data_IF_595958377109
#
_entry.id   IF_595958377109
#
_cell.length_a   1.000
_cell.length_b   1.000
_cell.length_c   1.000
_cell.angle_alpha   90.00
_cell.angle_beta   90.00
_cell.angle_gamma   90.00
#
_symmetry.space_group_name_H-M   'P 1'
#
loop_
_entity.id
_entity.type
_entity.pdbx_description
1 polymer ?
#
# COMPACT_ATOMS: atom_id res chain seq x y z
N UNK A 1 -60.11 -12.00 -7.03
CA UNK A 1 -59.75 -12.62 -6.17
C UNK A 1 -58.17 -12.00 -5.34
N UNK A 2 -57.40 -11.23 -5.94
CA UNK A 2 -56.13 -11.36 -5.52
C UNK A 2 -56.48 -9.85 -4.32
N UNK A 3 -57.09 -9.39 -4.30
CA UNK A 3 -57.62 -7.87 -3.19
C UNK A 3 -58.30 -8.93 -2.15
N UNK A 4 -58.81 -9.76 -2.43
CA UNK A 4 -60.01 -11.04 -1.02
C UNK A 4 -58.35 -10.85 -0.14
N UNK A 5 -57.25 -11.80 -1.05
CA UNK A 5 -56.42 -12.17 -0.45
C UNK A 5 -55.23 -11.29 0.17
N UNK A 6 -54.57 -10.04 -0.19
CA UNK A 6 -54.44 -9.20 0.15
C UNK A 6 -54.34 -8.28 1.68
N UNK A 7 -55.71 -8.21 1.53
CA UNK A 7 -56.51 -7.90 2.28
C UNK A 7 -56.80 -8.63 3.73
N UNK A 8 -57.03 -10.25 3.45
CA UNK A 8 -56.84 -11.03 4.64
C UNK A 8 -55.44 -11.69 4.84
N UNK A 9 -54.39 -10.95 4.24
CA UNK A 9 -53.00 -11.20 4.93
C UNK A 9 -52.03 -10.30 5.53
N UNK A 10 -53.30 -9.11 5.58
CA UNK A 10 -52.69 -7.82 6.47
C UNK A 10 -53.55 -8.03 7.46
N UNK A 11 -54.72 -8.32 7.75
CA UNK A 11 -55.11 -8.32 8.69
C UNK A 11 -55.14 -9.63 9.68
N UNK A 12 -54.66 -10.65 8.98
CA UNK A 12 -53.93 -11.87 9.85
C UNK A 12 -52.74 -11.43 10.21
N UNK A 13 -52.02 -10.19 9.40
CA UNK A 13 -50.19 -9.75 10.07
C UNK A 13 -50.29 -8.92 11.29
N UNK A 14 -51.47 -8.23 11.43
CA UNK A 14 -52.16 -7.63 12.85
C UNK A 14 -50.96 -6.34 12.65
N UNK A 15 -50.69 -5.74 11.16
CA UNK A 15 -50.27 -4.51 10.53
C UNK A 15 -51.22 -3.43 10.32
N UNK A 16 -50.95 -2.74 11.09
CA UNK A 16 -51.76 -1.50 10.17
C UNK A 16 -51.93 -1.31 8.99
N UNK A 17 -53.05 -1.47 8.26
CA UNK A 17 -53.45 -1.77 6.69
C UNK A 17 -53.58 -0.70 6.35
N UNK A 18 -53.08 0.54 6.59
CA UNK A 18 -53.36 1.90 6.06
C UNK A 18 -51.16 2.14 5.90
N UNK A 19 -50.49 2.02 7.17
CA UNK A 19 -49.19 2.53 6.71
C UNK A 19 -48.18 1.16 7.17
N UNK A 20 -48.57 0.02 6.89
CA UNK A 20 -48.30 -1.44 6.70
C UNK A 20 -46.55 -1.07 8.40
N UNK A 21 -46.87 -0.53 9.34
CA UNK A 21 -45.66 0.10 9.79
C UNK A 21 -46.12 -0.53 11.70
N UNK A 22 -45.33 -0.68 12.78
CA UNK A 22 -45.67 -1.32 14.00
C UNK A 22 -44.52 -0.39 14.85
N UNK A 23 -45.75 -0.49 15.81
CA UNK A 23 -44.71 0.05 16.84
C UNK A 23 -43.87 -0.17 17.45
N UNK A 24 -42.90 0.18 17.79
CA UNK A 24 -41.49 -0.60 18.10
C UNK A 24 -40.81 -0.64 19.56
N UNK A 25 -40.52 -0.99 20.54
CA UNK A 25 -39.63 -1.05 21.78
C UNK A 25 -38.29 -0.81 21.70
N UNK A 26 -37.79 0.16 22.30
CA UNK A 26 -36.09 -0.03 22.22
C UNK A 26 -35.55 -0.99 23.09
N UNK A 27 -34.77 -2.18 22.62
CA UNK A 27 -34.39 -3.72 23.56
C UNK A 27 -33.48 -3.04 24.95
N UNK A 28 -32.79 -1.45 24.86
CA UNK A 28 -32.04 -1.10 25.74
C UNK A 28 -32.49 -0.28 27.23
N UNK A 29 -33.64 0.28 26.75
CA UNK A 29 -34.69 1.47 27.60
C UNK A 29 -35.94 0.58 27.81
N UNK A 30 -36.46 -0.21 27.00
CA UNK A 30 -38.00 -0.49 27.29
C UNK A 30 -39.12 0.31 26.75
N UNK A 31 -38.41 1.61 26.55
CA UNK A 31 -39.41 2.57 25.63
C UNK A 31 -39.56 2.42 24.87
N UNK A 32 -41.22 3.15 24.13
CA UNK A 32 -41.60 2.76 22.99
C UNK A 32 -41.41 3.92 21.88
N UNK A 33 -40.67 3.80 20.71
CA UNK A 33 -39.99 4.59 20.00
C UNK A 33 -41.38 5.66 19.00
N UNK A 34 -40.57 6.89 18.82
CA UNK A 34 -41.65 7.97 18.60
C UNK A 34 -42.25 7.31 17.69
N UNK A 35 -41.85 7.39 16.81
CA UNK A 35 -42.66 7.01 15.25
C UNK A 35 -42.35 5.53 14.80
N UNK A 36 -43.31 4.98 14.21
CA UNK A 36 -43.72 3.36 13.87
C UNK A 36 -42.94 3.65 12.74
N UNK A 37 -42.11 1.82 12.97
CA UNK A 37 -41.59 1.51 11.91
C UNK A 37 -41.69 0.50 11.19
N UNK A 38 -41.32 0.41 9.76
CA UNK A 38 -41.82 -0.61 8.86
C UNK A 38 -40.96 -2.30 9.22
N UNK A 39 -41.65 -2.93 9.89
CA UNK A 39 -41.00 -4.65 9.95
C UNK A 39 -41.97 -5.70 9.03
N UNK A 40 -40.91 -5.86 8.71
CA UNK A 40 -41.02 -6.72 7.59
C UNK A 40 -39.97 -8.23 7.41
N UNK A 41 -40.26 -9.39 6.93
CA UNK A 41 -39.62 -10.49 6.33
C UNK A 41 -38.81 -9.64 5.24
N UNK A 42 -37.48 -9.54 5.37
CA UNK A 42 -36.59 -9.83 4.04
C UNK A 42 -35.96 -11.19 3.84
N UNK A 43 -35.23 -11.84 2.83
CA UNK A 43 -34.48 -12.47 2.04
C UNK A 43 -33.30 -11.92 2.20
N UNK A 44 -32.31 -12.53 3.21
CA UNK A 44 -30.99 -11.71 3.33
C UNK A 44 -30.01 -12.82 2.50
N UNK A 45 -28.83 -12.09 1.91
CA UNK A 45 -27.84 -13.47 1.05
C UNK A 45 -26.78 -12.78 2.03
N UNK A 46 -25.91 -13.76 2.31
CA UNK A 46 -24.43 -13.55 2.53
C UNK A 46 -23.37 -13.49 1.12
N UNK A 47 -22.57 -12.88 0.76
CA UNK A 47 -21.84 -12.93 0.10
C UNK A 47 -20.81 -13.33 0.34
N UNK A 48 -20.19 -13.84 -0.70
CA UNK A 48 -18.56 -14.85 -0.69
C UNK A 48 -17.66 -13.60 0.25
N UNK A 49 -17.27 -12.40 -0.12
CA UNK A 49 -16.43 -11.37 0.40
C UNK A 49 -16.10 -11.33 1.81
N UNK A 50 -15.83 -12.51 2.42
CA UNK A 50 -15.40 -12.49 3.88
C UNK A 50 -14.33 -11.67 4.05
N UNK A 51 -13.78 -10.84 5.17
CA UNK A 51 -12.90 -10.42 5.73
C UNK A 51 -11.60 -11.06 5.96
N UNK A 52 -11.77 -12.32 6.19
CA UNK A 52 -10.59 -12.77 6.93
C UNK A 52 -9.61 -13.37 5.88
N UNK A 53 -10.35 -13.25 4.34
CA UNK A 53 -9.79 -14.00 2.83
C UNK A 53 -9.02 -12.20 2.88
N UNK A 54 -9.74 -11.07 3.18
CA UNK A 54 -8.67 -9.77 3.00
C UNK A 54 -7.67 -9.07 3.48
N UNK A 55 -7.73 -9.44 4.92
CA UNK A 55 -6.36 -9.07 5.92
C UNK A 55 -5.58 -9.78 5.52
N UNK A 56 -4.51 -9.26 5.19
CA UNK A 56 -2.89 -9.37 4.78
C UNK A 56 -1.97 -7.61 5.34
N UNK A 57 -0.69 -8.61 5.80
CA UNK A 57 0.18 -8.22 6.31
C UNK A 57 1.57 -8.44 6.47
N UNK A 58 2.69 -7.66 6.11
CA UNK A 58 4.07 -8.12 6.20
C UNK A 58 4.73 -7.38 5.91
N UNK A 59 5.95 -8.11 7.20
CA UNK A 59 7.64 -7.26 7.26
C UNK A 59 8.84 -7.55 6.26
N UNK A 60 8.72 -8.60 6.17
CA UNK A 60 10.32 -9.48 5.50
C UNK A 60 9.35 -10.28 4.63
N UNK A 61 10.06 -10.75 2.89
CA UNK A 61 9.05 -11.64 2.53
C UNK A 61 9.89 -11.75 0.87
N UNK A 62 9.79 -12.55 -0.13
CA UNK A 62 10.59 -12.62 -1.35
C UNK A 62 10.66 -11.61 -2.02
N UNK A 63 11.78 -11.03 -2.79
CA UNK A 63 11.58 -9.99 -3.74
C UNK A 63 12.08 -10.16 -5.52
N UNK A 64 11.83 -9.63 -6.30
CA UNK A 64 12.32 -9.75 -7.69
C UNK A 64 13.81 -9.77 -7.87
N UNK A 65 13.95 -10.77 -8.23
CA UNK A 65 15.32 -10.96 -8.71
C UNK A 65 16.00 -9.89 -9.56
N UNK A 66 15.13 -9.29 -10.58
CA UNK A 66 15.70 -8.26 -11.73
C UNK A 66 15.25 -6.86 -10.40
N UNK A 67 14.71 -6.04 -10.16
CA UNK A 67 14.40 -5.40 -9.51
C UNK A 67 14.47 -5.27 -8.01
N UNK A 68 14.96 -5.92 -7.24
CA UNK A 68 14.95 -6.11 -5.63
C UNK A 68 13.89 -5.48 -5.14
N UNK A 69 12.94 -5.35 -5.53
CA UNK A 69 11.81 -5.08 -4.98
C UNK A 69 11.00 -6.20 -4.45
N UNK A 70 9.58 -5.93 -3.68
CA UNK A 70 9.20 -7.10 -3.18
C UNK A 70 7.93 -7.39 -3.69
N UNK A 71 7.23 -8.36 -4.04
CA UNK A 71 6.46 -9.11 -5.04
C UNK A 71 5.15 -8.90 -4.63
N UNK A 72 4.39 -8.58 -5.50
CA UNK A 72 2.99 -8.32 -5.23
C UNK A 72 2.00 -9.72 -5.12
N UNK A 73 0.94 -9.07 -4.22
CA UNK A 73 -0.46 -10.07 -4.01
C UNK A 73 -0.13 -11.00 -2.76
N UNK A 74 -1.04 -11.21 -2.30
CA UNK A 74 -1.57 -11.96 -0.87
C UNK A 74 -0.99 -13.63 -0.79
N UNK A 75 -1.07 -14.10 -2.23
CA UNK A 75 -0.42 -15.53 -2.32
C UNK A 75 1.16 -15.87 -2.36
N UNK A 76 1.89 -14.52 -2.29
CA UNK A 76 3.10 -14.50 -2.54
C UNK A 76 3.77 -13.78 -1.34
N UNK A 77 3.14 -13.66 -0.20
CA UNK A 77 3.47 -12.77 0.69
C UNK A 77 4.17 -11.43 -0.22
N UNK A 78 3.13 -11.11 -0.78
CA UNK A 78 3.38 -10.18 -1.62
C UNK A 78 2.84 -8.31 -0.25
N UNK A 79 3.85 -7.82 -0.95
CA UNK A 79 4.21 -6.35 -0.45
C UNK A 79 2.47 -5.53 -1.15
N UNK A 80 2.38 -4.26 -0.11
CA UNK A 80 1.32 -3.16 -0.89
C UNK A 80 2.22 -2.06 -1.79
N UNK A 81 1.47 -2.15 -2.98
CA UNK A 81 1.92 -1.05 -4.01
C UNK A 81 1.59 0.21 -3.56
N UNK A 82 2.66 0.97 -3.11
CA UNK A 82 2.87 2.33 -2.60
C UNK A 82 3.14 3.22 -3.98
N UNK A 83 1.99 3.87 -4.25
CA UNK A 83 1.63 4.30 -6.03
C UNK A 83 2.29 5.98 -6.27
N UNK A 84 2.28 6.29 -7.44
CA UNK A 84 2.41 7.95 -7.76
C UNK A 84 1.67 8.76 -6.90
N UNK A 85 0.29 9.03 -6.69
CA UNK A 85 -0.77 9.50 -6.21
C UNK A 85 0.14 9.41 -4.56
N UNK A 86 0.13 7.96 -3.65
CA UNK A 86 0.71 8.57 -2.62
C UNK A 86 1.91 8.95 -2.57
N UNK A 87 2.61 8.54 -3.34
CA UNK A 87 4.17 9.81 -3.26
C UNK A 87 3.76 11.87 -3.67
N UNK A 88 2.78 11.38 -4.57
CA UNK A 88 1.98 13.07 -4.31
C UNK A 88 1.90 13.79 -3.41
N UNK A 89 1.01 12.72 -2.22
CA UNK A 89 0.59 12.51 -0.97
C UNK A 89 1.24 13.12 0.00
N UNK A 90 2.72 12.54 -0.46
CA UNK A 90 3.47 12.24 1.32
C UNK A 90 4.09 13.69 0.21
N UNK A 91 4.98 14.40 -0.22
CA UNK A 91 5.64 15.35 -1.41
C UNK A 91 4.22 17.17 -0.64
N UNK A 92 3.07 16.48 -1.02
CA UNK A 92 2.25 18.05 -0.48
C UNK A 92 2.60 18.48 1.14
N UNK A 93 2.60 16.74 1.70
CA UNK A 93 2.49 17.02 3.13
C UNK A 93 4.00 17.52 3.60
N UNK A 94 5.13 17.45 2.29
CA UNK A 94 6.81 17.86 2.81
C UNK A 94 7.36 16.93 4.10
N UNK A 95 6.67 15.26 3.87
CA UNK A 95 7.32 14.53 4.65
C UNK A 95 8.38 13.68 3.76
N UNK A 96 9.62 14.57 3.50
CA UNK A 96 11.06 14.12 2.84
C UNK A 96 11.40 12.87 3.05
N UNK A 97 11.62 12.90 4.42
CA UNK A 97 12.46 11.65 5.34
C UNK A 97 11.76 10.62 4.85
N UNK A 98 10.11 10.68 5.61
CA UNK A 98 9.28 9.43 5.33
C UNK A 98 9.53 9.00 4.06
N UNK A 99 9.56 9.94 3.23
CA UNK A 99 9.37 9.43 1.29
C UNK A 99 10.96 8.77 0.91
N UNK A 100 11.72 9.31 1.26
CA UNK A 100 13.05 8.77 1.56
C UNK A 100 13.25 7.19 1.72
N UNK A 101 12.79 6.95 2.92
CA UNK A 101 12.70 5.39 3.27
C UNK A 101 12.33 4.70 3.05
N UNK A 102 10.94 4.82 2.56
CA UNK A 102 9.89 4.07 1.78
C UNK A 102 10.55 4.14 0.25
N UNK A 103 11.15 4.92 -0.37
CA UNK A 103 11.71 4.63 -1.56
C UNK A 103 12.98 4.03 -1.83
N UNK A 104 13.15 3.58 -0.35
CA UNK A 104 15.05 3.47 -0.54
C UNK A 104 14.85 2.10 0.14
N UNK A 105 15.19 2.20 1.54
CA UNK A 105 15.49 0.97 2.90
C UNK A 105 14.46 -0.12 2.58
N UNK A 106 13.27 0.69 2.26
CA UNK A 106 11.94 -0.17 2.93
C UNK A 106 11.71 -0.96 1.54
N UNK A 107 11.81 -0.81 0.28
CA UNK A 107 11.89 -1.34 -0.57
C UNK A 107 13.17 -1.98 -1.86
N UNK A 108 13.77 -1.71 -2.57
CA UNK A 108 14.73 -2.28 -3.02
C UNK A 108 16.29 -1.82 -2.97
N UNK A 109 16.76 -1.32 -1.72
CA UNK A 109 18.08 -0.47 -1.14
C UNK A 109 18.43 -2.48 0.01
N UNK A 110 19.25 -3.09 -1.22
CA UNK A 110 19.61 -4.39 -0.70
C UNK A 110 20.32 -4.32 0.21
N UNK A 111 21.24 -3.51 0.50
CA UNK A 111 22.55 -3.28 1.61
C UNK A 111 21.48 -2.62 2.75
N UNK A 112 20.65 -1.30 2.13
CA UNK A 112 20.39 -0.32 3.28
C UNK A 112 18.91 -1.25 4.03
N UNK A 113 18.60 -2.19 3.21
CA UNK A 113 17.13 -2.81 4.28
C UNK A 113 18.09 -4.02 5.54
N UNK A 114 19.08 -4.65 4.98
CA UNK A 114 19.68 -5.89 5.76
C UNK A 114 20.30 -5.16 7.72
N UNK A 115 21.02 -3.59 7.09
CA UNK A 115 21.44 -3.36 7.61
C UNK A 115 20.72 -2.53 8.75
N UNK A 116 19.69 -1.51 7.96
CA UNK A 116 18.59 -1.05 9.10
C UNK A 116 17.45 -2.35 9.84
N UNK A 117 17.18 -3.54 9.49
CA UNK A 117 16.69 -4.89 10.46
C UNK A 117 17.92 -4.42 11.41
N UNK A 118 19.23 -4.93 11.43
CA UNK A 118 19.98 -5.06 12.13
C UNK A 118 20.26 -3.66 13.30
N UNK A 119 19.84 -2.54 12.88
CA UNK A 119 20.07 -1.33 13.45
C UNK A 119 18.53 -1.70 14.54
N UNK A 120 17.32 -1.76 13.73
CA UNK A 120 16.31 -1.97 14.66
C UNK A 120 16.47 -2.91 16.03
N UNK A 121 16.95 -4.15 15.47
CA UNK A 121 17.31 -5.35 16.76
C UNK A 121 18.06 -4.56 17.37
N UNK A 122 18.84 -4.12 17.36
CA UNK A 122 19.79 -3.47 18.22
C UNK A 122 19.84 -2.17 18.97
N UNK A 123 18.63 -1.71 18.51
CA UNK A 123 17.75 -0.55 19.03
C UNK A 123 19.14 0.81 18.59
N UNK A 124 19.79 0.84 17.43
CA UNK A 124 20.98 1.66 16.88
C UNK A 124 20.34 3.15 15.85
N UNK A 125 20.70 3.91 15.50
CA UNK A 125 20.16 4.36 14.66
C UNK A 125 20.55 4.33 13.07
N UNK A 126 19.33 4.10 12.16
CA UNK A 126 19.60 3.85 10.59
C UNK A 126 20.07 4.45 10.15
N UNK A 127 21.35 4.11 9.39
CA UNK A 127 22.10 4.48 8.80
C UNK A 127 21.43 5.37 7.56
N UNK A 128 22.04 6.22 6.64
CA UNK A 128 21.41 6.72 5.76
C UNK A 128 21.75 6.11 4.10
N UNK A 129 19.82 6.10 3.60
CA UNK A 129 20.15 5.16 2.31
C UNK A 129 20.94 5.46 1.52
N UNK A 130 21.16 4.09 0.83
CA UNK A 130 22.37 4.49 -0.66
C UNK A 130 21.35 4.35 -1.99
N UNK A 131 21.51 4.56 -3.15
CA UNK A 131 21.11 4.81 -4.63
C UNK A 131 20.26 3.35 -4.74
N UNK A 132 18.67 3.55 -5.19
CA UNK A 132 17.75 2.29 -5.13
C UNK A 132 18.45 1.82 -6.68
N UNK A 133 18.38 -0.05 -6.59
CA UNK A 133 18.39 -0.98 -7.52
C UNK A 133 17.90 -0.33 -8.33
N UNK A 134 16.56 0.03 -8.63
CA UNK A 134 15.36 0.33 -9.59
C UNK A 134 16.36 1.48 -10.63
N UNK A 135 17.28 2.42 -10.06
CA UNK A 135 17.75 3.10 -10.77
C UNK A 135 18.79 2.70 -11.36
N UNK A 136 19.93 1.86 -10.99
CA UNK A 136 21.24 0.69 -11.78
C UNK A 136 20.43 0.59 -13.03
N UNK A 137 19.75 -0.33 -12.47
CA UNK A 137 19.06 -0.94 -13.84
C UNK A 137 18.90 -0.61 -15.08
N UNK A 138 17.73 0.65 -14.73
CA UNK A 138 17.53 1.87 -15.34
C UNK A 138 18.76 2.75 -16.30
N UNK A 139 19.91 2.75 -15.62
CA UNK A 139 20.80 3.35 -16.45
C UNK A 139 21.50 2.49 -17.40
N UNK A 140 21.76 0.99 -16.81
CA UNK A 140 22.52 -0.19 -17.65
C UNK A 140 21.12 -0.38 -19.16
N UNK A 141 19.86 -0.14 -18.64
CA UNK A 141 18.94 -0.29 -19.96
C UNK A 141 19.41 0.95 -20.81
N UNK A 142 19.31 2.28 -20.03
CA UNK A 142 20.19 3.09 -21.49
C UNK A 142 21.24 3.06 -22.06
N UNK A 143 22.22 2.44 -21.19
CA UNK A 143 23.90 1.84 -21.88
C UNK A 143 23.50 1.04 -22.71
N UNK A 144 22.73 0.07 -22.82
CA UNK A 144 21.99 -1.52 -23.50
C UNK A 144 21.48 -0.38 -24.80
N UNK A 145 21.00 0.78 -24.71
CA UNK A 145 20.54 1.32 -26.55
C UNK A 145 21.69 2.28 -26.98
N UNK A 146 23.05 2.13 -26.78
CA UNK A 146 23.84 2.66 -26.95
C UNK A 146 23.90 4.25 -26.26
N UNK A 147 23.69 4.48 -25.55
CA UNK A 147 23.26 6.27 -25.03
C UNK A 147 24.61 6.15 -23.91
N UNK A 148 25.68 6.85 -24.14
CA UNK A 148 26.04 7.63 -22.58
C UNK A 148 26.07 7.95 -21.97
N UNK A 149 25.58 7.06 -20.35
CA UNK A 149 24.95 7.57 -19.47
C UNK A 149 25.90 7.81 -18.57
N UNK A 150 26.20 8.39 -17.46
CA UNK A 150 26.67 8.82 -16.54
C UNK A 150 26.50 9.47 -15.65
N UNK A 151 26.39 9.04 -14.10
CA UNK A 151 26.40 9.43 -12.88
C UNK A 151 27.82 10.85 -12.38
N UNK A 152 27.54 11.85 -12.45
CA UNK A 152 28.31 12.51 -12.62
C UNK A 152 28.09 13.49 -10.80
N UNK A 153 29.44 13.65 -9.68
CA UNK A 153 29.32 14.52 -8.81
C UNK A 153 29.99 16.00 -9.34
N UNK A 154 28.85 16.91 -8.27
CA UNK A 154 29.79 18.58 -8.53
C UNK A 154 31.03 18.49 -8.98
N UNK A 155 31.97 17.95 -8.95
CA UNK A 155 33.48 18.30 -9.48
C UNK A 155 33.58 17.33 -11.23
N UNK A 156 32.50 17.16 -11.44
CA UNK A 156 32.38 16.52 -13.30
C UNK A 156 32.98 15.28 -12.90
N UNK A 157 33.13 14.73 -11.87
CA UNK A 157 33.77 13.17 -11.94
C UNK A 157 32.65 11.70 -11.72
N UNK A 158 33.02 11.43 -12.74
CA UNK A 158 32.16 10.46 -12.89
C UNK A 158 32.15 9.22 -11.83
N UNK A 159 30.91 8.67 -11.06
CA UNK A 159 30.86 7.99 -10.27
C UNK A 159 30.81 6.77 -10.68
N UNK A 160 31.26 5.18 -9.95
CA UNK A 160 30.75 4.38 -10.43
C UNK A 160 29.77 3.85 -9.61
N UNK A 161 28.86 3.47 -10.91
CA UNK A 161 27.50 2.15 -9.88
C UNK A 161 28.31 1.14 -9.96
N UNK A 162 28.60 0.92 -8.82
CA UNK A 162 28.90 -0.28 -8.64
C UNK A 162 27.84 -1.23 -8.35
N UNK A 163 28.34 -2.41 -9.16
CA UNK A 163 27.77 -3.72 -9.08
C UNK A 163 27.62 -4.53 -7.79
N UNK A 164 26.41 -5.07 -7.25
CA UNK A 164 26.57 -5.99 -6.34
C UNK A 164 27.92 -7.02 -5.70
N UNK A 165 29.14 -6.75 -6.35
CA UNK A 165 30.05 -7.60 -6.68
C UNK A 165 31.13 -7.13 -5.57
N UNK A 166 31.14 -5.93 -5.51
CA UNK A 166 32.48 -4.82 -4.99
C UNK A 166 31.79 -4.47 -3.57
N UNK A 167 31.24 -4.69 -2.65
CA UNK A 167 31.04 -4.62 -1.47
C UNK A 167 31.44 -4.83 -0.80
N UNK A 168 32.94 -5.09 -0.29
CA UNK A 168 34.37 -5.30 0.56
C UNK A 168 34.88 -3.80 0.74
N UNK A 169 34.22 -2.55 1.08
CA UNK A 169 34.66 -1.56 1.54
C UNK A 169 34.10 -0.62 2.52
N UNK A 170 34.01 0.00 3.44
CA UNK A 170 33.57 0.58 4.58
C UNK A 170 33.05 2.05 4.09
N UNK A 171 33.46 2.74 3.49
CA UNK A 171 33.67 4.24 3.12
C UNK A 171 33.33 4.23 1.46
N UNK A 172 31.84 5.42 1.75
CA UNK A 172 31.24 6.19 0.23
C UNK A 172 30.11 6.50 0.75
N UNK A 173 29.20 7.62 1.26
CA UNK A 173 28.63 8.19 1.57
C UNK A 173 28.05 9.17 1.04
N UNK A 174 28.09 9.19 -0.57
CA UNK A 174 27.90 10.64 -0.65
C UNK A 174 26.68 10.12 -2.13
N UNK A 175 25.71 11.16 -2.27
CA UNK A 175 24.55 10.73 -2.87
C UNK A 175 25.12 11.58 -4.34
N UNK A 176 24.64 11.53 -5.38
CA UNK A 176 24.87 11.94 -7.00
C UNK A 176 23.42 13.33 -6.95
N UNK A 177 23.65 14.29 -7.01
CA UNK A 177 22.77 15.56 -6.93
C UNK A 177 22.52 15.80 -8.38
N UNK A 178 23.01 15.54 -9.17
CA UNK A 178 22.16 15.73 -11.18
C UNK A 178 22.84 14.84 -12.06
N UNK A 179 21.97 14.64 -12.89
CA UNK A 179 21.89 14.17 -14.67
C UNK A 179 22.57 15.42 -15.67
N UNK A 180 23.11 15.27 -16.40
CA UNK A 180 23.47 15.89 -17.05
C UNK A 180 23.05 14.96 -18.51
N UNK A 181 22.51 15.68 -19.39
CA UNK A 181 22.70 15.02 -20.84
C UNK A 181 23.47 16.34 -21.52
N UNK A 182 24.65 15.38 -21.95
CA UNK A 182 25.66 16.56 -22.83
C UNK A 182 25.39 15.67 -24.29
N UNK A 183 25.51 15.77 -25.41
CA UNK A 183 25.27 15.35 -26.72
C UNK A 183 26.31 16.96 -27.61
N UNK A 184 27.60 16.50 -27.66
CA UNK A 184 28.29 17.61 -28.68
C UNK A 184 28.14 19.05 -28.44
#
# INVERSE_FOLDING_TARGET
LTAKIRENAIVRSGLDPRTMKSTVRDGLTGETLPNPITVGMIYMLKLEHLVDEKIHARSIGPYSLVTQQPLGGKAQFGGQRFGEMEVWALEAYGAAYTLQELLTIKSDDVNGRVKAYESIVKGEAISDPGVPESFKILVNELRSLGLKVSVEDAAMKELPLKDLNELSGPEDGRLARSVSFYGN
#
